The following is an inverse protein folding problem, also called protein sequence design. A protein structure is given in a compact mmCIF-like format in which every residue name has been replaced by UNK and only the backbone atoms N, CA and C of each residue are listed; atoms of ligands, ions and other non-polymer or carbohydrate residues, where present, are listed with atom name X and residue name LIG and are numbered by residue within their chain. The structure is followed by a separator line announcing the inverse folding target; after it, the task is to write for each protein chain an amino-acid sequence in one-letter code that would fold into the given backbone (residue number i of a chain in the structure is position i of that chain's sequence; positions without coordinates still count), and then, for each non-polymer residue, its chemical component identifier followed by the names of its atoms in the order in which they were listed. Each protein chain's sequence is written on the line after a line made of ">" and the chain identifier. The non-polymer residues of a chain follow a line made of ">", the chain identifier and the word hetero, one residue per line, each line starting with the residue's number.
data_IF_361267517510
#
_entry.id   IF_361267517510
#
_cell.length_a   1.000
_cell.length_b   1.000
_cell.length_c   1.000
_cell.angle_alpha   90.00
_cell.angle_beta   90.00
_cell.angle_gamma   90.00
#
_symmetry.space_group_name_H-M   'P 1'
#
loop_
_entity.id
_entity.type
_entity.pdbx_description
1 polymer ?
#
# COMPACT_ATOMS: atom_id res chain seq x y z
N UNK A 1 7.77 -10.44 -1.21
CA UNK A 1 7.18 -11.06 -0.72
C UNK A 1 6.08 -10.64 0.63
N UNK A 2 4.80 -9.97 0.26
CA UNK A 2 4.15 -9.71 1.51
C UNK A 2 3.38 -10.87 1.83
N UNK A 3 3.37 -11.41 3.17
CA UNK A 3 2.99 -12.74 3.91
C UNK A 3 2.13 -12.39 4.98
N UNK A 4 0.75 -12.46 5.18
CA UNK A 4 0.06 -12.33 6.11
C UNK A 4 -0.26 -13.55 7.21
N UNK A 5 -0.06 -13.16 8.13
CA UNK A 5 0.44 -14.17 9.23
C UNK A 5 -1.13 -14.95 9.98
N UNK A 6 -2.02 -14.98 9.47
CA UNK A 6 -3.49 -15.60 9.63
C UNK A 6 -3.54 -16.34 9.06
N UNK A 7 -2.95 -17.66 8.98
CA UNK A 7 -2.57 -19.03 8.02
C UNK A 7 -2.19 -18.89 6.64
N UNK A 8 -1.05 -18.87 6.28
CA UNK A 8 -0.09 -19.74 5.23
C UNK A 8 -1.54 -19.48 4.01
N UNK A 9 -1.04 -18.91 2.64
CA UNK A 9 -0.55 -19.16 1.38
C UNK A 9 -0.11 -18.06 0.43
N UNK A 10 0.85 -17.12 1.07
CA UNK A 10 1.79 -16.51 -0.14
C UNK A 10 0.91 -15.79 -0.76
N UNK A 11 1.36 -14.15 -0.42
CA UNK A 11 1.23 -13.37 -1.92
C UNK A 11 2.71 -13.39 -2.04
N UNK A 12 3.44 -13.80 -3.52
CA UNK A 12 4.65 -13.40 -4.32
C UNK A 12 4.36 -12.38 -4.76
N UNK A 13 4.96 -10.86 -4.03
CA UNK A 13 5.37 -10.11 -4.76
C UNK A 13 6.91 -10.41 -5.07
N UNK A 14 7.46 -10.85 -6.12
CA UNK A 14 8.62 -11.32 -6.67
C UNK A 14 9.24 -10.17 -7.46
N UNK A 15 10.34 -9.10 -6.94
CA UNK A 15 11.34 -8.67 -8.12
C UNK A 15 12.03 -9.19 -8.04
N UNK A 16 12.51 -9.34 -9.51
CA UNK A 16 13.49 -10.11 -10.20
C UNK A 16 15.21 -10.34 -9.69
N UNK A 17 15.57 -11.45 -10.18
CA UNK A 17 16.96 -11.51 -9.94
C UNK A 17 17.98 -10.63 -10.84
N UNK A 18 18.89 -10.08 -11.09
CA UNK A 18 19.77 -9.98 -11.75
C UNK A 18 21.32 -10.22 -11.72
N UNK A 19 21.51 -11.31 -12.87
CA UNK A 19 22.32 -11.81 -13.65
C UNK A 19 23.59 -10.93 -14.15
N UNK A 20 24.62 -10.37 -13.45
CA UNK A 20 25.51 -9.54 -13.69
C UNK A 20 26.09 -10.33 -15.48
N UNK A 21 26.08 -10.15 -16.05
CA UNK A 21 27.17 -9.75 -17.57
C UNK A 21 28.00 -8.80 -17.37
N UNK A 22 28.98 -8.75 -17.22
CA UNK A 22 29.86 -8.03 -17.58
C UNK A 22 30.39 -7.84 -19.28
N UNK A 23 30.21 -6.79 -19.83
CA UNK A 23 31.49 -6.36 -20.19
C UNK A 23 31.99 -5.22 -20.18
N UNK A 24 33.14 -5.08 -20.42
CA UNK A 24 34.10 -4.09 -20.38
C UNK A 24 34.28 -2.99 -21.60
N UNK A 25 33.76 -2.07 -21.71
CA UNK A 25 35.44 -0.98 -22.73
C UNK A 25 34.80 0.08 -22.16
N UNK A 26 36.38 0.57 -21.99
CA UNK A 26 37.14 1.98 -21.69
C UNK A 26 36.83 2.28 -22.80
N UNK A 27 36.35 4.12 -22.80
CA UNK A 27 37.34 5.26 -22.50
C UNK A 27 36.90 6.45 -23.61
N UNK A 28 37.79 7.71 -23.57
CA UNK A 28 38.07 8.25 -22.72
C UNK A 28 37.60 10.22 -22.73
N UNK A 29 37.80 10.68 -22.25
CA UNK A 29 38.23 12.46 -22.83
C UNK A 29 37.31 13.39 -23.17
N UNK A 30 37.04 14.43 -22.97
CA UNK A 30 36.59 15.80 -23.37
C UNK A 30 36.02 16.75 -23.26
N UNK A 31 37.25 17.52 -22.88
CA UNK A 31 36.75 19.10 -22.14
C UNK A 31 36.64 20.04 -22.80
N UNK A 32 35.40 21.16 -22.16
CA UNK A 32 35.77 22.78 -22.03
C UNK A 32 34.55 23.38 -21.85
N UNK A 33 34.42 24.65 -21.53
CA UNK A 33 33.72 25.85 -20.56
C UNK A 33 33.31 26.78 -21.87
N UNK A 34 32.98 27.44 -21.66
CA UNK A 34 32.15 29.30 -21.84
C UNK A 34 31.25 29.88 -21.21
N UNK A 35 31.12 30.75 -20.29
CA UNK A 35 30.75 32.01 -19.99
C UNK A 35 29.08 32.41 -20.59
N UNK A 36 28.25 33.01 -19.71
CA UNK A 36 28.17 33.72 -18.65
C UNK A 36 26.93 34.85 -18.72
N UNK A 37 25.76 34.92 -17.98
CA UNK A 37 25.28 36.13 -17.32
C UNK A 37 24.56 36.97 -17.78
N UNK A 38 23.42 37.27 -18.07
CA UNK A 38 22.23 38.87 -17.47
C UNK A 38 21.14 38.42 -17.85
N UNK A 39 20.56 38.62 -16.49
CA UNK A 39 19.64 39.42 -15.77
C UNK A 39 18.12 39.95 -16.26
N UNK A 40 17.52 39.65 -15.28
CA UNK A 40 16.23 40.75 -15.27
C UNK A 40 15.35 40.03 -15.82
N UNK A 41 13.51 40.42 -14.85
CA UNK A 41 12.36 40.56 -15.57
C UNK A 41 11.29 39.82 -14.19
N UNK A 42 10.82 40.35 -13.02
CA UNK A 42 10.25 40.64 -12.40
C UNK A 42 8.36 41.03 -12.72
N UNK A 43 7.59 39.84 -13.13
CA UNK A 43 6.11 40.01 -13.87
C UNK A 43 5.05 38.79 -12.43
N UNK A 44 4.64 39.51 -11.80
CA UNK A 44 3.56 38.72 -11.37
C UNK A 44 2.48 38.66 -12.27
N UNK A 45 2.02 37.34 -11.89
CA UNK A 45 0.42 37.31 -12.57
C UNK A 45 -0.13 35.99 -12.04
N UNK A 46 -1.06 35.63 -11.08
CA UNK A 46 -2.15 35.23 -10.94
C UNK A 46 -2.44 33.96 -12.35
N UNK A 47 -2.30 32.91 -11.91
CA UNK A 47 -3.40 31.74 -12.29
C UNK A 47 -3.78 30.51 -11.21
N UNK A 48 -4.87 30.72 -10.80
CA UNK A 48 -5.86 29.62 -10.65
C UNK A 48 -5.90 28.67 -11.57
N UNK A 49 -5.15 27.61 -11.39
CA UNK A 49 -5.62 26.50 -12.50
C UNK A 49 -6.13 25.64 -11.71
N UNK A 50 -7.45 25.56 -11.94
CA UNK A 50 -8.50 24.27 -11.61
C UNK A 50 -8.02 23.49 -12.38
N UNK A 51 -7.17 22.28 -11.54
CA UNK A 51 -6.89 21.13 -13.17
C UNK A 51 -8.00 20.34 -11.85
N UNK A 52 -8.90 19.36 -12.62
CA UNK A 52 -9.74 18.40 -12.86
C UNK A 52 -9.46 17.27 -13.93
N UNK A 53 -8.45 16.39 -13.23
CA UNK A 53 -8.86 14.73 -14.22
C UNK A 53 -9.77 14.10 -13.94
N UNK A 54 -10.85 14.29 -14.89
CA UNK A 54 -11.75 13.64 -14.71
C UNK A 54 -11.69 12.01 -15.55
N UNK A 55 -11.65 10.84 -14.14
CA UNK A 55 -10.90 9.50 -14.61
C UNK A 55 -12.76 8.74 -14.11
N UNK A 56 -12.43 7.93 -15.53
CA UNK A 56 -13.75 6.69 -15.07
C UNK A 56 -13.88 6.25 -14.28
N UNK A 57 -14.62 6.30 -13.27
CA UNK A 57 -15.17 5.45 -11.93
C UNK A 57 -16.00 4.13 -12.81
N UNK A 58 -15.42 2.87 -12.24
CA UNK A 58 -16.26 1.63 -12.31
C UNK A 58 -16.49 0.97 -11.46
N UNK A 59 -17.68 1.28 -11.00
CA UNK A 59 -18.35 0.42 -9.53
C UNK A 59 -19.23 -0.71 -10.43
N UNK A 60 -18.14 -2.17 -10.43
CA UNK A 60 -19.18 -3.00 -10.38
C UNK A 60 -19.55 -3.18 -9.28
N UNK A 61 -20.78 -3.36 -9.10
CA UNK A 61 -21.97 -3.94 -8.03
C UNK A 61 -21.93 -5.20 -8.07
N UNK A 62 -21.56 -6.21 -7.23
CA UNK A 62 -21.62 -7.16 -7.38
C UNK A 62 -22.76 -7.90 -6.64
N UNK A 63 -23.75 -7.81 -7.74
CA UNK A 63 -25.37 -8.11 -7.05
C UNK A 63 -25.39 -9.34 -8.03
N UNK A 64 -25.90 -10.57 -7.61
CA UNK A 64 -26.08 -11.18 -8.90
C UNK A 64 -27.17 -11.44 -9.74
N UNK A 65 -26.99 -12.01 -11.05
CA UNK A 65 -28.19 -12.45 -12.33
C UNK A 65 -28.46 -11.48 -13.07
N UNK A 66 -27.84 -12.27 -14.48
CA UNK A 66 -28.15 -12.13 -15.50
C UNK A 66 -26.95 -11.43 -16.79
N UNK A 67 -27.22 -12.30 -18.23
CA UNK A 67 -26.04 -11.94 -18.92
C UNK A 67 -26.50 -11.67 -19.62
N UNK A 68 -25.27 -10.45 -20.02
CA UNK A 68 -25.14 -9.96 -21.49
C UNK A 68 -23.99 -9.29 -21.70
N UNK A 69 -22.91 -10.00 -22.72
CA UNK A 69 -22.35 -9.14 -24.17
C UNK A 69 -20.77 -7.92 -22.95
N UNK A 70 -19.51 -8.56 -23.48
CA UNK A 70 -18.45 -7.81 -23.58
C UNK A 70 -18.52 -6.31 -24.49
N UNK A 71 -18.01 -5.52 -24.97
CA UNK A 71 -17.47 -4.25 -25.20
C UNK A 71 -16.13 -3.87 -24.93
N UNK A 72 -14.97 -3.82 -25.66
CA UNK A 72 -13.73 -3.41 -25.77
C UNK A 72 -13.74 -2.22 -25.02
N UNK A 73 -12.67 -1.58 -24.51
CA UNK A 73 -12.07 -0.20 -24.05
C UNK A 73 -10.56 -0.68 -24.40
N UNK A 74 -9.98 0.75 -24.42
CA UNK A 74 -8.69 0.98 -24.95
C UNK A 74 -7.15 0.72 -24.21
N UNK A 75 -6.01 0.60 -24.99
CA UNK A 75 -5.08 0.93 -24.67
C UNK A 75 -4.30 1.18 -22.99
N UNK A 76 -4.16 0.18 -21.73
CA UNK A 76 -3.72 0.61 -20.60
C UNK A 76 -2.98 -1.15 -20.62
N UNK A 77 -1.63 -1.01 -19.73
CA UNK A 77 -0.91 -1.72 -19.50
C UNK A 77 -1.80 -3.01 -19.27
N UNK A 78 -1.52 -4.28 -19.96
CA UNK A 78 -2.14 -5.61 -19.53
C UNK A 78 -1.93 -6.00 -18.60
N UNK A 79 -2.89 -5.68 -17.59
CA UNK A 79 -3.49 -6.66 -16.73
C UNK A 79 -3.82 -7.67 -17.36
N UNK A 80 -3.60 -9.54 -17.33
CA UNK A 80 -4.03 -10.60 -17.65
C UNK A 80 -5.37 -10.92 -16.95
N UNK A 81 -6.45 -11.13 -17.63
CA UNK A 81 -7.59 -11.38 -17.15
C UNK A 81 -7.96 -12.48 -15.79
N UNK A 82 -8.48 -12.32 -15.11
CA UNK A 82 -8.80 -13.17 -13.40
C UNK A 82 -8.79 -14.28 -13.88
N UNK A 83 -8.67 -15.23 -13.64
CA UNK A 83 -9.09 -16.89 -13.61
C UNK A 83 -9.55 -16.98 -12.22
N UNK A 84 -10.88 -17.25 -12.07
CA UNK A 84 -11.86 -17.76 -11.26
C UNK A 84 -11.96 -19.08 -12.10
N UNK A 85 -11.50 -20.04 -10.67
CA UNK A 85 -11.19 -21.71 -10.97
C UNK A 85 -12.60 -22.11 -9.92
N UNK A 86 -13.15 -23.35 -10.13
CA UNK A 86 -13.96 -23.87 -9.64
C UNK A 86 -13.32 -24.42 -7.92
N UNK A 87 -13.88 -23.04 -6.74
CA UNK A 87 -12.73 -23.14 -5.60
C UNK A 87 -12.33 -22.24 -4.82
N UNK A 88 -12.64 -21.20 -5.76
CA UNK A 88 -12.64 -19.91 -4.91
C UNK A 88 -10.81 -19.28 -5.23
N UNK A 89 -10.22 -19.81 -5.69
CA UNK A 89 -8.69 -19.23 -6.09
C UNK A 89 -8.77 -18.55 -7.24
N UNK A 90 -8.25 -17.17 -6.80
CA UNK A 90 -7.97 -15.89 -7.80
C UNK A 90 -6.63 -15.72 -7.66
N UNK A 91 -6.14 -15.56 -8.97
CA UNK A 91 -4.49 -15.42 -9.12
C UNK A 91 -4.34 -14.43 -10.80
N UNK A 92 -3.59 -13.92 -10.58
CA UNK A 92 -2.57 -12.92 -11.79
C UNK A 92 -1.62 -12.55 -11.90
N UNK A 93 -0.94 -11.83 -12.69
CA UNK A 93 0.25 -11.52 -13.00
C UNK A 93 0.17 -9.97 -14.47
N UNK A 94 1.02 -9.08 -13.47
CA UNK A 94 1.22 -7.96 -13.91
C UNK A 94 2.98 -7.23 -14.39
N UNK A 95 3.07 -7.12 -15.46
CA UNK A 95 4.30 -6.46 -15.95
C UNK A 95 4.51 -5.07 -16.16
N UNK A 96 5.42 -4.18 -16.21
CA UNK A 96 5.74 -3.22 -15.96
C UNK A 96 5.73 -3.07 -17.90
N UNK A 97 5.10 -1.62 -18.44
CA UNK A 97 5.81 -1.66 -19.89
C UNK A 97 7.16 -1.94 -20.53
N UNK A 98 8.10 -1.68 -19.44
CA UNK A 98 9.28 -1.64 -19.56
C UNK A 98 10.05 -3.20 -19.49
N UNK A 99 9.11 -4.13 -18.81
CA UNK A 99 9.60 -5.71 -18.30
C UNK A 99 10.06 -5.53 -17.37
N UNK A 100 10.99 -4.33 -16.71
CA UNK A 100 11.63 -4.21 -15.79
C UNK A 100 11.07 -4.83 -14.22
N UNK A 101 9.72 -4.90 -14.00
CA UNK A 101 9.22 -5.17 -12.87
C UNK A 101 8.23 -5.94 -13.38
N UNK A 102 8.43 -7.43 -13.03
CA UNK A 102 6.91 -8.19 -12.93
C UNK A 102 6.20 -8.48 -11.25
N UNK A 103 4.81 -8.25 -11.54
CA UNK A 103 4.49 -8.86 -10.24
C UNK A 103 3.45 -10.24 -10.44
N UNK A 104 3.08 -10.78 -9.37
CA UNK A 104 2.47 -12.30 -9.56
C UNK A 104 1.72 -11.98 -8.32
N UNK A 105 0.23 -12.39 -8.18
CA UNK A 105 -0.11 -12.72 -6.96
C UNK A 105 -1.76 -13.73 -6.97
N UNK A 106 -2.22 -14.44 -5.79
CA UNK A 106 -2.61 -15.67 -5.57
C UNK A 106 -3.66 -14.60 -4.17
N UNK A 107 -4.61 -15.10 -4.08
CA UNK A 107 -5.56 -15.32 -2.97
C UNK A 107 -6.57 -16.24 -3.04
N UNK A 108 -6.70 -16.74 -1.81
CA UNK A 108 -7.69 -18.01 -1.77
C UNK A 108 -8.45 -17.93 -0.01
N UNK A 109 -9.62 -18.49 -0.19
CA UNK A 109 -10.12 -17.97 0.94
C UNK A 109 -9.39 -18.87 2.00
N UNK A 110 -9.26 -20.60 1.81
CA UNK A 110 -8.92 -21.20 2.69
C UNK A 110 -10.02 -22.16 3.31
N UNK A 111 -9.94 -22.06 4.84
CA UNK A 111 -10.69 -23.30 5.66
C UNK A 111 -11.70 -22.24 6.29
N UNK A 112 -11.80 -20.90 6.09
CA UNK A 112 -12.33 -19.69 6.27
C UNK A 112 -14.21 -19.77 5.56
N UNK A 113 -15.32 -19.56 6.27
CA UNK A 113 -16.50 -19.50 5.98
C UNK A 113 -16.49 -17.92 4.89
N UNK A 114 -16.07 -16.89 5.32
CA UNK A 114 -15.83 -15.98 4.43
C UNK A 114 -14.32 -15.65 3.95
N UNK A 115 -14.05 -14.58 2.68
CA UNK A 115 -12.56 -14.21 2.32
C UNK A 115 -12.97 -13.09 2.46
N UNK A 116 -12.10 -12.33 3.99
CA UNK A 116 -12.05 -10.77 4.45
C UNK A 116 -10.59 -10.22 4.07
N UNK A 117 -9.73 -10.71 3.16
CA UNK A 117 -8.61 -10.81 2.51
C UNK A 117 -8.83 -9.60 1.05
N UNK A 118 -8.15 -8.31 1.38
CA UNK A 118 -8.01 -7.77 -0.14
C UNK A 118 -6.93 -7.67 -0.73
N UNK A 119 -6.61 -7.44 -1.77
CA UNK A 119 -5.05 -6.75 -2.16
C UNK A 119 -5.66 -5.76 -3.14
N UNK A 120 -4.49 -4.80 -3.71
CA UNK A 120 -4.49 -3.93 -4.34
C UNK A 120 -2.96 -4.00 -5.17
N UNK A 121 -3.15 -3.69 -6.42
CA UNK A 121 -2.02 -3.64 -7.52
C UNK A 121 -2.21 -2.49 -8.26
N UNK A 122 -1.28 -1.48 -8.19
CA UNK A 122 -1.04 -0.45 -9.02
C UNK A 122 0.20 -0.27 -9.68
N UNK A 123 0.35 0.02 -11.31
CA UNK A 123 1.09 0.16 -12.11
C UNK A 123 0.71 1.49 -13.06
N UNK A 124 1.25 2.65 -12.55
CA UNK A 124 1.11 3.58 -13.11
C UNK A 124 2.59 4.36 -13.59
N UNK A 125 2.48 5.43 -14.40
CA UNK A 125 3.39 6.56 -14.75
C UNK A 125 3.43 7.75 -14.12
N UNK A 126 3.93 8.69 -13.34
CA UNK A 126 3.37 10.09 -12.88
C UNK A 126 5.03 10.55 -12.99
N UNK A 127 4.70 11.82 -13.86
CA UNK A 127 5.68 12.54 -14.62
C UNK A 127 6.90 11.86 -15.08
N UNK A 128 6.94 10.67 -15.74
CA UNK A 128 7.10 9.66 -16.47
C UNK A 128 8.52 8.97 -15.61
N UNK A 129 7.83 9.10 -14.15
CA UNK A 129 8.72 8.07 -13.89
C UNK A 129 7.93 7.18 -12.89
N UNK A 130 7.93 5.55 -12.62
CA UNK A 130 7.45 4.45 -13.06
C UNK A 130 6.59 4.49 -11.72
N UNK A 131 5.56 4.24 -10.97
CA UNK A 131 5.28 4.26 -9.60
C UNK A 131 4.64 2.57 -9.54
N UNK A 132 4.86 1.81 -9.13
CA UNK A 132 4.27 0.79 -8.42
C UNK A 132 3.43 0.59 -7.19
N UNK A 133 2.71 0.22 -6.92
CA UNK A 133 2.21 0.72 -5.45
C UNK A 133 1.15 -0.98 -5.11
N UNK A 134 1.22 -1.95 -4.16
CA UNK A 134 1.14 -3.06 -3.87
C UNK A 134 0.59 -3.08 -2.63
N UNK A 135 -0.64 -3.42 -1.99
CA UNK A 135 -1.11 -3.26 -0.64
C UNK A 135 -1.98 -4.55 -1.01
N UNK A 136 -1.31 -5.16 0.58
CA UNK A 136 -2.44 -6.61 0.92
C UNK A 136 -3.10 -5.98 2.37
N UNK A 137 -4.25 -6.28 2.43
CA UNK A 137 -5.71 -5.84 3.93
C UNK A 137 -6.01 -7.41 4.13
N UNK A 138 -5.74 -7.66 4.97
CA UNK A 138 -6.33 -8.69 5.95
C UNK A 138 -7.48 -8.24 6.87
N UNK A 139 -8.74 -8.50 6.55
CA UNK A 139 -10.01 -8.51 6.94
C UNK A 139 -10.04 -8.76 8.46
N UNK A 140 -10.86 -8.35 9.45
CA UNK A 140 -11.19 -8.56 10.71
C UNK A 140 -12.61 -8.25 11.12
N UNK A 141 -13.60 -9.36 11.53
CA UNK A 141 -14.69 -8.41 12.08
C UNK A 141 -16.02 -8.27 10.72
N UNK A 142 -15.73 -8.37 9.62
CA UNK A 142 -15.94 -8.57 8.60
C UNK A 142 -14.79 -8.15 7.14
N UNK A 143 -15.41 -7.97 6.38
CA UNK A 143 -14.85 -7.65 4.69
C UNK A 143 -14.45 -5.61 4.72
N UNK A 144 -15.38 -5.33 4.99
CA UNK A 144 -15.71 -3.83 4.64
C UNK A 144 -14.52 -3.05 4.99
N UNK A 145 -13.71 -2.94 5.70
CA UNK A 145 -12.71 -2.38 6.02
C UNK A 145 -11.51 -2.80 5.05
N UNK A 146 -11.06 -3.95 4.66
CA UNK A 146 -10.10 -4.44 3.58
C UNK A 146 -10.50 -3.90 2.31
N UNK A 147 -12.17 -3.63 1.88
CA UNK A 147 -12.60 -3.54 0.85
C UNK A 147 -12.62 -2.46 1.03
N UNK A 148 -12.90 -1.04 1.73
CA UNK A 148 -12.51 0.20 1.30
C UNK A 148 -10.88 0.77 1.26
N UNK A 149 -9.96 0.20 2.49
CA UNK A 149 -8.67 0.41 2.13
C UNK A 149 -8.34 0.00 0.22
N UNK A 150 -8.81 -1.18 0.16
CA UNK A 150 -8.69 -1.70 -1.83
C UNK A 150 -9.01 -0.33 -2.27
N UNK A 151 -10.24 0.44 -2.24
CA UNK A 151 -10.68 1.14 -2.77
C UNK A 151 -10.07 2.67 -2.77
N UNK A 152 -9.45 2.87 -1.52
CA UNK A 152 -9.38 4.62 -1.49
C UNK A 152 -8.23 4.78 -0.77
N UNK A 153 -7.04 3.35 -0.37
CA UNK A 153 -6.00 4.04 -0.08
C UNK A 153 -4.97 4.34 -0.75
N UNK A 154 -4.47 4.16 -1.68
CA UNK A 154 -3.94 4.43 -2.78
C UNK A 154 -4.50 5.40 -4.09
N UNK A 155 -5.60 5.75 -3.67
CA UNK A 155 -6.67 6.57 -4.45
C UNK A 155 -5.62 8.03 -3.44
N UNK A 156 -5.95 8.02 -2.30
CA UNK A 156 -5.81 8.96 -1.38
C UNK A 156 -4.51 9.48 -1.30
N UNK A 157 -3.53 8.40 -1.46
CA UNK A 157 -1.93 8.30 -1.60
C UNK A 157 -1.51 9.45 -2.96
N UNK A 158 -1.76 8.95 -3.79
CA UNK A 158 -2.07 9.43 -4.87
C UNK A 158 -2.45 11.29 -5.18
N UNK A 159 -3.28 10.75 -4.66
CA UNK A 159 -4.03 12.43 -4.98
C UNK A 159 -2.48 13.26 -3.19
N UNK A 160 -2.00 12.63 -2.51
CA UNK A 160 -1.15 13.40 -2.05
C UNK A 160 -0.69 14.34 -2.41
N UNK A 161 -0.30 15.98 -1.79
CA UNK A 161 0.25 16.71 -3.01
C UNK A 161 1.45 16.49 -2.52
N UNK A 162 2.68 15.42 -1.34
CA UNK A 162 3.81 15.15 -1.80
C UNK A 162 4.09 13.68 -2.25
N UNK A 163 3.29 13.33 -2.49
CA UNK A 163 3.16 11.54 -2.67
C UNK A 163 4.54 11.73 -3.85
N UNK A 164 4.83 12.52 -4.66
CA UNK A 164 6.04 12.59 -5.76
C UNK A 164 7.14 12.99 -4.89
N UNK A 165 6.97 14.44 -4.22
CA UNK A 165 8.11 14.72 -3.75
C UNK A 165 8.57 14.17 -2.60
N UNK A 166 8.31 13.99 -1.78
CA UNK A 166 8.53 13.16 -0.71
C UNK A 166 6.81 11.99 -0.06
N UNK A 167 7.50 10.94 -0.86
CA UNK A 167 6.24 10.16 -0.68
C UNK A 167 6.29 9.73 1.02
N UNK A 168 7.83 9.14 1.50
CA UNK A 168 7.66 9.07 2.96
C UNK A 168 6.89 9.87 3.98
N UNK A 169 6.71 11.51 3.82
CA UNK A 169 6.10 12.19 4.39
C UNK A 169 4.49 11.92 3.68
N UNK A 170 4.09 11.61 2.91
CA UNK A 170 2.94 10.90 2.18
C UNK A 170 2.32 10.27 3.22
N UNK A 171 2.74 9.29 2.85
CA UNK A 171 2.25 7.72 3.66
C UNK A 171 2.71 8.50 5.43
N UNK A 172 3.67 8.74 6.23
CA UNK A 172 3.25 9.54 7.36
C UNK A 172 4.12 10.82 7.58
N UNK A 173 3.32 11.68 8.46
CA UNK A 173 4.53 13.02 8.54
C UNK A 173 4.82 13.23 9.53
N UNK A 174 6.03 12.77 10.08
CA UNK A 174 6.42 13.32 11.22
C UNK A 174 7.14 14.48 11.03
N UNK A 175 6.58 16.07 10.89
CA UNK A 175 7.39 17.03 11.71
C UNK A 175 5.92 18.34 12.07
N UNK A 176 5.66 18.80 12.93
CA UNK A 176 5.32 20.02 13.54
C UNK A 176 4.53 21.13 12.43
N UNK A 177 3.16 20.33 11.93
CA UNK A 177 2.14 21.13 11.93
C UNK A 177 1.09 20.30 12.28
N UNK A 178 -0.29 21.00 12.80
CA UNK A 178 -0.99 20.20 13.06
C UNK A 178 -2.55 20.37 11.59
N UNK A 179 -1.95 20.08 10.79
CA UNK A 179 -2.80 20.60 9.26
C UNK A 179 -2.97 20.08 8.30
N UNK A 180 -2.05 19.03 8.04
CA UNK A 180 -2.00 18.04 6.59
C UNK A 180 -2.38 16.18 7.72
N UNK A 181 -3.35 16.48 7.33
CA UNK A 181 -3.76 14.79 7.75
C UNK A 181 -2.72 13.73 6.40
N UNK A 182 -2.37 12.53 7.13
CA UNK A 182 -1.42 11.51 7.08
C UNK A 182 -2.43 10.95 6.14
N UNK A 183 -2.27 10.14 5.04
CA UNK A 183 -3.00 9.29 3.77
C UNK A 183 -3.58 8.39 5.03
N UNK A 184 -3.09 7.84 5.79
CA UNK A 184 -3.64 6.28 6.64
C UNK A 184 -4.35 6.99 7.64
N UNK A 185 -3.84 7.87 8.21
CA UNK A 185 -5.06 8.58 8.76
C UNK A 185 -6.30 8.84 8.65
N UNK A 186 -5.95 9.54 7.59
CA UNK A 186 -6.97 10.34 6.81
C UNK A 186 -8.24 9.21 6.37
N UNK A 187 -7.35 8.38 5.85
CA UNK A 187 -8.10 6.92 5.38
C UNK A 187 -8.84 6.37 6.20
N UNK A 188 -8.44 6.42 7.68
CA UNK A 188 -8.92 5.56 8.77
C UNK A 188 -10.31 6.18 9.02
N UNK A 189 -9.63 7.95 9.56
CA UNK A 189 -11.26 8.16 9.42
C UNK A 189 -12.15 8.68 8.95
N UNK A 190 -11.95 8.57 7.78
CA UNK A 190 -12.72 8.41 6.39
C UNK A 190 -13.83 7.23 6.36
N UNK A 191 -13.63 6.34 6.79
CA UNK A 191 -13.57 4.81 6.79
C UNK A 191 -15.02 4.61 7.75
N UNK A 192 -14.24 5.41 9.20
CA UNK A 192 -14.98 5.20 10.90
C UNK A 192 -16.08 6.27 10.50
N UNK A 193 -15.83 7.55 9.25
CA UNK A 193 -17.48 8.22 9.17
C UNK A 193 -18.02 7.39 8.31
N UNK A 194 -17.96 7.12 7.43
CA UNK A 194 -18.73 5.79 6.01
C UNK A 194 -19.42 4.90 6.47
N UNK A 195 -18.82 4.09 8.11
CA UNK A 195 -19.65 3.36 8.60
C UNK A 195 -20.28 3.74 9.74
N UNK A 196 -20.38 4.86 10.47
CA UNK A 196 -21.27 5.75 11.61
C UNK A 196 -22.00 4.70 11.84
N UNK A 197 -22.98 4.39 10.95
CA UNK A 197 -24.51 4.02 11.62
C UNK A 197 -25.03 2.59 11.51
N UNK A 198 -23.56 1.94 11.01
CA UNK A 198 -23.82 0.32 10.65
C UNK A 198 -23.44 -0.06 12.24
N UNK A 199 -23.32 0.20 13.43
CA UNK A 199 -23.14 -0.60 14.48
C UNK A 199 -21.96 -1.53 14.37
N UNK A 200 -21.09 -1.93 13.13
CA UNK A 200 -20.16 -2.80 12.84
C UNK A 200 -18.74 -2.11 13.56
N UNK A 201 -17.54 -3.03 13.90
CA UNK A 201 -16.60 -3.07 14.19
C UNK A 201 -15.51 -3.86 13.55
N UNK A 202 -15.68 -3.55 12.14
CA UNK A 202 -14.49 -4.18 10.99
C UNK A 202 -13.45 -3.12 11.31
N UNK A 203 -12.39 -3.74 11.06
CA UNK A 203 -10.94 -3.68 10.95
C UNK A 203 -10.41 -4.48 10.18
N UNK A 204 -9.11 -3.79 9.61
CA UNK A 204 -8.16 -4.41 9.02
C UNK A 204 -6.70 -4.14 9.04
N UNK A 205 -5.70 -5.03 8.69
CA UNK A 205 -4.12 -4.48 8.66
C UNK A 205 -4.12 -4.36 7.16
N UNK A 206 -2.86 -3.41 6.96
CA UNK A 206 -2.09 -3.07 5.56
C UNK A 206 -0.85 -3.09 5.67
N UNK A 207 -0.31 -3.80 5.00
CA UNK A 207 0.80 -3.94 4.48
C UNK A 207 1.18 -3.67 2.90
N UNK A 208 1.69 -2.18 2.64
CA UNK A 208 1.71 -1.99 1.54
C UNK A 208 3.36 -2.05 0.98
N UNK A 209 3.33 -1.94 0.13
CA UNK A 209 5.14 -1.29 -0.75
C UNK A 209 4.77 -0.33 -1.83
N UNK A 210 5.00 0.54 -1.97
CA UNK A 210 5.04 1.65 -2.83
C UNK A 210 6.27 2.01 -3.03
N UNK A 211 6.80 1.74 -4.85
CA UNK A 211 7.97 1.83 -5.61
C UNK A 211 7.99 3.54 -6.34
N UNK A 212 8.33 4.20 -6.02
CA UNK A 212 8.61 5.50 -6.63
C UNK A 212 10.32 5.63 -7.29
N UNK A 213 10.49 5.66 -9.00
CA UNK A 213 11.50 5.54 -9.34
C UNK A 213 12.49 4.39 -8.88
N UNK A 214 13.12 4.65 -7.87
CA UNK A 214 14.37 3.38 -7.49
C UNK A 214 14.21 3.31 -5.67
N UNK A 215 13.28 3.77 -5.33
CA UNK A 215 12.81 3.99 -4.00
C UNK A 215 11.47 3.64 -3.58
N UNK A 216 11.78 2.07 -2.75
CA UNK A 216 11.01 1.48 -2.64
C UNK A 216 10.14 1.50 -1.01
N UNK A 217 9.31 2.30 -0.33
CA UNK A 217 8.92 2.88 0.50
C UNK A 217 7.50 1.23 1.00
N UNK A 218 8.32 0.99 2.44
CA UNK A 218 7.02 -0.26 2.56
C UNK A 218 6.54 0.48 3.98
N UNK A 219 5.21 0.46 3.98
CA UNK A 219 4.43 1.06 5.05
C UNK A 219 3.26 0.15 5.72
N UNK A 220 3.62 -0.95 7.09
CA UNK A 220 3.24 -1.71 7.77
C UNK A 220 2.14 -0.72 8.99
N UNK A 221 0.78 -1.44 8.90
CA UNK A 221 -0.19 -1.49 10.20
C UNK A 221 -0.78 -2.49 10.49
N UNK A 222 -0.60 -3.29 11.71
CA UNK A 222 -1.07 -4.75 11.73
C UNK A 222 0.25 -5.70 11.71
N UNK A 223 -0.32 -6.69 11.46
CA UNK A 223 0.54 -8.11 11.72
C UNK A 223 0.64 -9.13 10.34
N UNK A 224 0.23 -8.31 8.98
CA UNK A 224 0.45 -8.41 8.14
C UNK A 224 2.24 -8.07 7.98
N UNK A 225 2.60 -8.72 7.03
CA UNK A 225 4.42 -8.62 6.50
C UNK A 225 4.79 -8.43 5.18
N UNK A 226 6.19 -7.55 5.19
CA UNK A 226 6.72 -7.47 4.20
C UNK A 226 8.26 -8.02 3.92
N UNK A 227 8.50 -8.84 3.41
CA UNK A 227 10.13 -9.16 3.32
C UNK A 227 10.75 -8.87 1.80
N UNK A 228 11.61 -8.90 1.81
CA UNK A 228 12.20 -8.63 0.28
C UNK A 228 13.57 -9.69 0.35
N UNK A 229 13.50 -10.38 -0.86
CA UNK A 229 15.13 -11.58 -1.14
C UNK A 229 15.67 -10.37 -2.09
N UNK A 230 17.13 -10.96 -1.38
CA UNK A 230 18.33 -9.89 -1.88
C UNK A 230 19.42 -11.20 -1.64
N UNK A 231 20.01 -11.84 -2.67
CA UNK A 231 20.90 -12.66 -3.19
C UNK A 231 20.32 -13.82 -2.39
N UNK A 232 19.48 -13.98 -2.61
CA UNK A 232 19.21 -15.64 -1.84
C UNK A 232 18.72 -15.35 -0.33
N UNK A 233 18.59 -13.93 0.16
CA UNK A 233 18.92 -13.67 1.75
C UNK A 233 17.04 -13.28 1.58
N UNK A 234 16.30 -13.95 2.78
CA UNK A 234 14.96 -13.23 3.19
C UNK A 234 15.35 -11.88 3.89
N UNK A 235 14.89 -10.67 3.74
CA UNK A 235 15.34 -9.59 4.74
C UNK A 235 13.66 -9.02 4.92
N UNK A 236 13.23 -8.80 6.32
CA UNK A 236 12.02 -8.51 6.66
C UNK A 236 12.36 -6.51 6.61
N UNK A 237 10.79 -6.28 5.96
CA UNK A 237 11.25 -5.27 5.72
C UNK A 237 9.65 -4.03 6.35
N UNK A 238 9.09 -5.14 7.51
CA UNK A 238 8.02 -4.58 8.24
C UNK A 238 8.39 -5.74 9.54
N UNK A 239 8.21 -4.98 10.91
CA UNK A 239 7.71 -5.76 12.13
C UNK A 239 6.74 -5.97 12.53
N UNK A 240 5.79 -7.39 12.87
CA UNK A 240 4.48 -7.44 13.18
C UNK A 240 4.42 -6.58 14.49
N UNK A 241 2.36 -5.64 14.42
CA UNK A 241 2.40 -4.74 15.48
C UNK A 241 1.84 -5.57 16.42
N UNK A 242 2.45 -6.46 16.84
CA UNK A 242 1.47 -7.53 18.26
C UNK A 242 1.32 -6.22 19.56
N UNK A 243 0.38 -7.44 20.30
CA UNK A 243 0.01 -6.27 21.63
C UNK A 243 1.14 -6.52 22.56
N UNK A 244 2.29 -7.48 22.16
CA UNK A 244 3.23 -7.96 23.75
C UNK A 244 4.63 -7.22 22.73
N UNK A 245 4.71 -6.15 22.07
CA UNK A 245 5.44 -5.45 21.61
C UNK A 245 6.11 -4.98 22.19
N UNK A 246 6.70 -4.56 22.67
CA UNK A 246 7.54 -3.82 24.40
C UNK A 246 7.23 -1.88 24.22
N UNK A 247 7.07 -1.61 23.37
CA UNK A 247 6.75 -0.36 22.77
C UNK A 247 5.47 0.03 22.29
N UNK A 248 4.75 -1.32 21.63
CA UNK A 248 2.99 -0.97 21.85
C UNK A 248 2.24 -1.28 23.08
N UNK A 249 2.83 -2.18 23.69
CA UNK A 249 2.22 -2.52 24.46
C UNK A 249 1.93 -1.08 25.86
N UNK A 250 3.36 -0.65 25.69
CA UNK A 250 3.49 0.56 26.52
C UNK A 250 2.58 1.59 26.14
N UNK A 251 2.88 1.78 24.66
CA UNK A 251 1.65 2.49 24.11
C UNK A 251 0.14 2.86 24.45
N UNK A 252 -0.36 1.60 24.23
CA UNK A 252 -1.65 0.58 24.79
C UNK A 252 -2.23 0.56 26.36
N UNK A 253 -0.88 0.87 26.99
CA UNK A 253 -0.97 1.04 28.82
C UNK A 253 -0.94 2.20 28.93
N UNK A 254 -0.23 3.73 28.58
CA UNK A 254 -0.39 4.72 28.84
C UNK A 254 -1.57 5.40 28.55
N UNK A 255 -2.08 5.03 27.08
CA UNK A 255 -3.54 5.52 26.76
C UNK A 255 -4.52 4.86 27.37
N UNK A 256 -4.46 4.04 28.72
CA UNK A 256 -5.33 3.19 29.72
C UNK A 256 -6.30 2.16 29.11
N UNK A 257 -5.57 1.88 27.72
CA UNK A 257 -5.66 0.32 27.49
C UNK A 257 -5.44 -0.79 28.84
N UNK A 258 -5.51 -1.80 28.41
CA UNK A 258 -5.16 -3.11 29.12
C UNK A 258 -4.57 -4.42 28.03
N UNK A 259 -3.34 -4.98 28.01
CA UNK A 259 -2.83 -5.88 27.38
C UNK A 259 -3.20 -7.31 28.24
N UNK A 260 -3.81 -8.58 27.51
CA UNK A 260 -4.20 -9.42 28.26
C UNK A 260 -4.11 -10.52 27.24
N UNK A 261 -3.60 -11.74 28.41
CA UNK A 261 -3.52 -13.58 27.35
C UNK A 261 -4.23 -13.86 27.35
N UNK A 262 -5.11 -13.89 26.69
CA UNK A 262 -6.48 -15.09 26.12
C UNK A 262 -5.84 -15.51 24.82
N UNK A 263 -5.12 -17.28 24.59
CA UNK A 263 -4.51 -17.82 23.55
C UNK A 263 -3.38 -17.00 23.08
N UNK A 264 -3.61 -15.90 22.63
CA UNK A 264 -2.55 -14.74 22.22
C UNK A 264 -2.55 -13.56 22.83
N UNK A 265 -1.80 -12.63 22.93
CA UNK A 265 -1.70 -11.17 23.18
C UNK A 265 -3.03 -10.42 22.66
N UNK A 266 -3.16 -9.94 23.68
CA UNK A 266 -4.87 -9.06 22.46
C UNK A 266 -4.85 -7.78 23.50
N UNK A 267 -5.25 -6.53 23.15
CA UNK A 267 -5.86 -4.84 23.45
C UNK A 267 -7.63 -5.68 23.79
N UNK A 268 -7.34 -5.23 24.75
CA UNK A 268 -8.61 -5.38 26.01
C UNK A 268 -9.07 -6.74 25.77
N UNK A 269 -8.59 -7.47 25.03
CA UNK A 269 -8.54 -9.45 25.60
C UNK A 269 -9.30 -9.00 24.05
N UNK A 270 -9.64 -8.76 22.89
CA UNK A 270 -10.42 -8.53 21.79
C UNK A 270 -9.47 -8.86 20.98
N UNK A 271 -8.90 -7.89 20.45
CA UNK A 271 -7.79 -7.88 19.24
C UNK A 271 -6.59 -8.11 19.36
N UNK A 272 -6.02 -8.98 18.72
CA UNK A 272 -4.65 -9.93 18.74
C UNK A 272 -3.57 -9.52 17.93
N UNK A 273 -4.02 -7.78 17.62
CA UNK A 273 -2.97 -6.90 16.88
C UNK A 273 -2.93 -5.56 17.46
N UNK A 274 -2.17 -4.77 17.37
CA UNK A 274 -1.90 -3.45 18.29
C UNK A 274 -2.29 -2.34 17.33
N UNK A 275 -2.47 -2.43 15.63
CA UNK A 275 -2.69 -1.39 15.12
C UNK A 275 -3.48 -1.74 14.00
N UNK A 276 -4.13 -1.26 13.29
CA UNK A 276 -5.11 -1.81 12.52
C UNK A 276 -6.38 -0.25 11.53
N UNK A 277 -6.50 -0.83 10.66
CA UNK A 277 -7.70 0.71 10.81
C UNK A 277 -8.95 -0.09 11.12
N UNK A 278 -10.05 1.15 10.75
CA UNK A 278 -11.43 0.87 12.20
C UNK A 278 -10.99 0.14 13.53
N UNK A 279 -11.87 -0.60 13.81
CA UNK A 279 -11.91 -0.86 14.90
C UNK A 279 -12.18 0.35 15.80
N UNK A 280 -13.43 0.80 15.74
CA UNK A 280 -13.79 2.01 16.12
C UNK A 280 -13.71 1.65 17.43
N UNK A 281 -14.27 0.53 18.39
CA UNK A 281 -14.52 0.75 19.88
C UNK A 281 -13.60 0.34 20.59
N UNK A 282 -12.10 0.07 19.93
CA UNK A 282 -10.75 -0.03 20.32
C UNK A 282 -9.59 1.25 19.97
N UNK A 283 -10.14 2.48 19.07
CA UNK A 283 -9.84 3.34 18.23
C UNK A 283 -8.35 3.88 19.35
N UNK A 284 -8.71 4.26 20.37
CA UNK A 284 -8.49 5.15 21.31
C UNK A 284 -6.68 3.95 21.42
N UNK A 285 -6.55 2.84 21.66
CA UNK A 285 -5.71 1.82 21.92
C UNK A 285 -4.82 1.21 20.66
N UNK A 286 -5.90 0.87 19.27
CA UNK A 286 -5.25 0.50 18.13
C UNK A 286 -5.73 1.63 16.80
N UNK A 287 -4.59 2.23 16.89
CA UNK A 287 -4.47 2.94 15.60
C UNK A 287 -3.67 2.74 14.62
N UNK A 288 -3.68 3.61 13.39
CA UNK A 288 -3.74 3.42 11.60
C UNK A 288 -2.37 3.78 11.96
N UNK A 289 -1.44 4.52 12.23
CA UNK A 289 -0.20 4.79 12.40
C UNK A 289 0.95 3.70 11.23
N UNK A 290 1.41 3.97 10.51
CA UNK A 290 2.33 3.13 9.66
C UNK A 290 3.54 3.06 10.45
N UNK A 291 4.33 1.81 10.71
CA UNK A 291 5.82 2.03 10.72
C UNK A 291 6.64 2.02 9.28
N UNK A 292 7.06 2.85 8.77
CA UNK A 292 7.96 3.06 7.28
C UNK A 292 9.39 2.30 7.85
N UNK A 293 9.41 1.52 6.25
CA UNK A 293 11.30 1.65 6.16
C UNK A 293 11.29 2.12 4.43
N UNK A 294 12.21 2.53 3.92
CA UNK A 294 13.00 2.92 2.70
C UNK A 294 14.21 2.19 2.43
N UNK A 295 13.68 1.67 0.97
CA UNK A 295 15.17 1.03 0.63
C UNK A 295 15.41 1.36 -0.70
N UNK A 296 16.55 1.74 -1.13
CA UNK A 296 16.39 1.91 -2.38
C UNK A 296 16.85 0.54 -3.05
N UNK A 297 16.29 0.34 -4.43
CA UNK A 297 15.97 -0.28 -5.53
C UNK A 297 16.77 -0.38 -6.57
N UNK A 298 17.63 0.11 -7.32
CA UNK A 298 18.22 0.33 -8.04
C UNK A 298 17.50 -0.46 -9.46
N UNK A 299 16.63 -0.12 -10.60
CA UNK A 299 16.48 -0.64 -11.48
C UNK A 299 17.31 -0.04 -12.68
N UNK A 300 18.23 -1.06 -12.41
CA UNK A 300 19.43 -1.27 -13.52
C UNK A 300 19.55 -2.06 -14.38
#
# INVERSE_FOLDING_TARGET
>A
MVVCNSCIRSVIAQTVVFSRTRLLSSGNVGRKTYSSRSTFGLLRRNNINKWNPSFPVRTIMMVDTGSTAAKAAPAGCGLQPEKEEAGGYLGGACKSEDGKLSCGYSSFRGKRATMEDCYDIKISKIDEKPVCMFGIFDGHGGSRASEYLKQQLFENLMKHPKFMSDTKSAISMFYICSCHSETYQQTDADFLDSEKETYRDDGSTASTAVLVGDHLYVANVGDSRTVVSKAGKAIALSEDHKPNRSDERKRIENAGGVVMWAGTWRVGGVLAMSRAFGNRMLKQYVVAEPEIQVINLPIS
#
